data_IF_327865818598
#
_entry.id   IF_327865818598
#
_cell.length_a   1.000
_cell.length_b   1.000
_cell.length_c   1.000
_cell.angle_alpha   90.00
_cell.angle_beta   90.00
_cell.angle_gamma   90.00
#
_symmetry.space_group_name_H-M   'P 1'
#
loop_
_entity.id
_entity.type
_entity.pdbx_description
1 polymer ?
#
# COMPACT_ATOMS: atom_id res chain seq x y z
N UNK A 1 -12.81 -3.67 20.47
CA UNK A 1 -11.39 -4.23 20.54
C UNK A 1 -10.99 -2.74 20.94
N UNK A 2 -9.99 -3.30 21.72
CA UNK A 2 -8.54 -1.85 21.79
C UNK A 2 -7.77 -2.56 21.25
N UNK A 3 -6.21 -1.79 21.17
CA UNK A 3 -5.41 -2.29 20.46
C UNK A 3 -4.55 -2.31 21.89
N UNK A 4 -3.59 -3.15 22.07
CA UNK A 4 -2.94 -3.78 23.66
C UNK A 4 -1.59 -4.49 23.30
N UNK A 5 -0.58 -3.39 23.08
CA UNK A 5 0.79 -3.87 22.35
C UNK A 5 0.90 -5.07 23.50
N UNK A 6 1.25 -4.73 24.94
CA UNK A 6 1.12 -6.33 25.70
C UNK A 6 0.89 -7.40 25.32
N UNK A 7 -0.72 -6.87 25.44
CA UNK A 7 -1.64 -8.71 24.90
C UNK A 7 -0.55 -8.85 23.34
N UNK A 8 -0.84 -8.36 22.85
CA UNK A 8 -0.02 -9.23 21.35
C UNK A 8 1.53 -9.62 21.63
N UNK A 9 1.88 -8.74 22.31
CA UNK A 9 3.17 -9.34 22.56
C UNK A 9 3.30 -10.40 23.26
N UNK A 10 2.64 -10.61 24.61
CA UNK A 10 2.31 -12.04 25.13
C UNK A 10 1.52 -12.80 23.81
N UNK A 11 0.61 -12.57 22.69
CA UNK A 11 -0.11 -13.67 22.26
C UNK A 11 1.56 -14.18 21.22
N UNK A 12 2.28 -13.21 21.06
CA UNK A 12 3.39 -13.64 19.76
C UNK A 12 4.34 -14.28 20.69
N UNK A 13 4.57 -14.11 22.16
CA UNK A 13 5.18 -15.09 22.70
C UNK A 13 5.00 -16.71 22.91
N UNK A 14 4.10 -16.51 23.07
CA UNK A 14 2.68 -18.01 22.83
C UNK A 14 3.00 -18.77 22.12
N UNK A 15 2.94 -17.92 20.75
CA UNK A 15 2.90 -18.64 19.49
C UNK A 15 4.55 -19.14 19.25
N UNK A 16 5.36 -17.59 19.60
CA UNK A 16 7.11 -18.24 19.52
C UNK A 16 7.49 -19.86 20.27
N UNK A 17 6.92 -19.75 21.45
CA UNK A 17 7.45 -20.61 22.45
C UNK A 17 6.78 -21.96 22.54
N UNK A 18 5.83 -22.23 21.25
CA UNK A 18 5.45 -23.67 20.99
C UNK A 18 6.46 -24.37 19.85
N UNK A 19 7.46 -23.62 19.44
CA UNK A 19 8.37 -24.24 18.44
C UNK A 19 9.62 -24.06 18.64
N UNK A 20 10.13 -25.13 18.55
CA UNK A 20 11.56 -25.48 18.54
C UNK A 20 12.56 -24.13 17.90
N UNK A 21 12.46 -23.83 17.18
CA UNK A 21 13.43 -22.45 16.80
C UNK A 21 12.20 -21.33 15.73
N UNK A 22 11.73 -20.41 16.57
CA UNK A 22 11.23 -19.08 16.77
C UNK A 22 11.35 -18.70 15.58
N UNK A 23 12.97 -18.75 14.90
CA UNK A 23 13.24 -17.99 13.77
C UNK A 23 12.80 -18.09 12.33
N UNK A 24 12.02 -19.65 11.95
CA UNK A 24 11.66 -20.72 11.16
C UNK A 24 10.42 -20.48 10.64
N UNK A 25 9.40 -19.75 11.68
CA UNK A 25 7.92 -19.41 11.96
C UNK A 25 8.26 -17.96 10.90
N UNK A 26 9.01 -16.75 10.80
CA UNK A 26 9.13 -15.74 10.01
C UNK A 26 10.35 -16.55 8.97
N UNK A 27 11.38 -17.17 8.61
CA UNK A 27 11.33 -17.52 7.61
C UNK A 27 10.66 -18.61 6.39
N UNK A 28 9.68 -19.09 6.93
CA UNK A 28 8.56 -19.63 5.91
C UNK A 28 7.46 -18.70 5.81
N UNK A 29 7.84 -17.34 5.96
CA UNK A 29 6.78 -16.49 5.12
C UNK A 29 6.72 -16.18 3.99
N UNK A 30 6.24 -16.30 2.65
CA UNK A 30 6.54 -15.75 1.62
C UNK A 30 7.06 -14.56 1.76
N UNK A 31 8.19 -14.25 0.88
CA UNK A 31 8.87 -12.91 0.63
C UNK A 31 8.53 -12.29 -0.61
N UNK A 32 7.84 -11.48 -0.27
CA UNK A 32 7.29 -10.41 -2.05
C UNK A 32 8.45 -9.26 -2.04
N UNK A 33 8.37 -8.65 -2.74
CA UNK A 33 9.31 -7.93 -3.10
C UNK A 33 8.25 -6.83 -2.60
N UNK A 34 8.28 -5.91 -1.86
CA UNK A 34 7.85 -4.81 -1.51
C UNK A 34 8.46 -2.97 -1.45
N UNK A 35 8.06 -1.81 -1.11
CA UNK A 35 8.21 -0.61 -1.59
C UNK A 35 8.02 -0.36 0.31
N UNK A 36 8.82 0.65 0.76
CA UNK A 36 8.98 1.07 2.00
C UNK A 36 7.70 1.64 1.74
N UNK A 37 6.84 2.83 3.00
CA UNK A 37 6.43 3.55 2.72
C UNK A 37 6.51 4.92 1.75
N UNK A 38 6.08 4.98 1.03
CA UNK A 38 6.18 6.35 -0.30
C UNK A 38 5.35 7.10 0.17
N UNK A 39 6.09 8.65 0.35
CA UNK A 39 4.89 10.09 0.31
C UNK A 39 5.52 10.94 -1.06
N UNK A 40 4.65 11.32 -1.37
CA UNK A 40 4.22 12.09 -2.62
C UNK A 40 3.74 13.41 -2.14
N UNK A 41 4.83 14.37 -2.13
CA UNK A 41 4.16 15.79 -1.42
C UNK A 41 2.96 16.30 -2.26
N UNK A 42 1.76 16.66 -1.63
CA UNK A 42 0.56 17.34 -2.42
C UNK A 42 -0.27 17.86 -2.07
N UNK A 43 -0.52 19.49 -2.32
CA UNK A 43 -1.70 19.98 -1.50
C UNK A 43 -2.30 19.41 -0.90
N UNK A 44 -2.86 19.83 0.57
CA UNK A 44 -4.15 19.48 1.04
C UNK A 44 -5.14 20.10 0.49
N UNK A 45 -5.55 21.15 -0.52
CA UNK A 45 -6.18 21.69 -1.37
C UNK A 45 -7.14 20.47 -2.47
N UNK A 46 -5.43 20.08 -2.95
CA UNK A 46 -5.74 19.11 -4.13
C UNK A 46 -6.06 17.51 -3.87
N UNK A 47 -4.76 17.47 -3.09
CA UNK A 47 -4.75 15.70 -2.52
C UNK A 47 -5.70 14.52 -2.71
N UNK A 48 -6.96 15.34 -2.50
CA UNK A 48 -8.24 14.24 -2.06
C UNK A 48 -8.66 14.02 -3.35
N UNK A 49 -9.05 15.47 -4.79
CA UNK A 49 -9.63 15.45 -6.32
C UNK A 49 -8.22 14.33 -6.41
N UNK A 50 -6.69 14.64 -6.43
CA UNK A 50 -6.00 13.57 -7.64
C UNK A 50 -6.52 12.35 -6.84
N UNK A 51 -6.91 11.72 -6.03
CA UNK A 51 -7.13 10.35 -5.44
C UNK A 51 -8.35 10.03 -5.70
N UNK A 52 -9.36 11.24 -6.29
CA UNK A 52 -10.56 10.88 -6.74
C UNK A 52 -10.30 10.52 -8.03
N UNK A 53 -9.88 10.96 -8.81
CA UNK A 53 -9.51 10.93 -10.04
C UNK A 53 -8.54 9.55 -10.47
N UNK A 54 -7.87 9.60 -9.72
CA UNK A 54 -7.05 8.17 -9.52
C UNK A 54 -7.80 7.22 -9.26
N UNK A 55 -8.75 6.98 -8.51
CA UNK A 55 -10.11 6.06 -8.20
C UNK A 55 -10.90 5.77 -9.38
N UNK A 56 -11.39 6.56 -10.33
CA UNK A 56 -12.02 6.51 -11.49
C UNK A 56 -10.89 5.52 -12.38
N UNK A 57 -10.06 6.15 -12.64
CA UNK A 57 -8.91 5.22 -13.22
C UNK A 57 -8.85 4.05 -13.21
N UNK A 58 -8.72 3.52 -11.80
CA UNK A 58 -8.15 2.35 -11.08
C UNK A 58 -9.32 1.59 -11.10
N UNK A 59 -10.30 2.32 -10.97
CA UNK A 59 -12.06 1.29 -11.18
C UNK A 59 -11.77 0.63 -12.69
N UNK A 60 -11.80 1.62 -13.86
CA UNK A 60 -11.68 1.36 -14.88
C UNK A 60 -10.46 -0.33 -15.53
N UNK A 61 -9.29 0.42 -14.79
CA UNK A 61 -7.78 -0.45 -15.43
C UNK A 61 -8.30 -1.76 -14.34
N UNK A 62 -8.32 -1.95 -13.30
CA UNK A 62 -7.90 -2.84 -12.29
C UNK A 62 -8.83 -4.13 -12.12
N UNK A 63 -9.00 -5.17 -12.16
CA UNK A 63 -10.37 -6.23 -11.59
C UNK A 63 -10.30 -6.15 -10.14
N UNK A 64 -9.82 -5.89 -9.59
CA UNK A 64 -10.06 -5.73 -7.87
C UNK A 64 -9.45 -4.90 -7.41
N UNK A 65 -9.89 -4.14 -7.02
CA UNK A 65 -10.25 -2.66 -6.49
C UNK A 65 -11.20 -2.61 -5.14
N UNK A 66 -10.46 -1.38 -4.43
CA UNK A 66 -11.23 -1.07 -2.71
C UNK A 66 -10.63 0.26 -2.75
N UNK A 67 -11.80 1.04 -2.28
CA UNK A 67 -12.11 2.51 -2.12
C UNK A 67 -12.33 3.28 -0.80
N UNK A 68 -12.25 1.92 0.30
CA UNK A 68 -12.63 2.38 2.04
C UNK A 68 -11.51 3.56 2.58
N UNK A 69 -10.09 3.43 2.03
CA UNK A 69 -9.54 4.50 2.55
C UNK A 69 -8.18 4.56 1.48
N UNK A 70 -8.23 5.59 0.86
CA UNK A 70 -7.85 5.81 -0.79
C UNK A 70 -8.57 4.41 -1.76
N UNK A 71 -7.25 4.28 -2.44
CA UNK A 71 -7.44 3.29 -3.67
C UNK A 71 -6.54 2.17 -3.33
N UNK A 72 -7.12 1.16 -2.86
CA UNK A 72 -6.25 -0.32 -3.09
C UNK A 72 -6.75 -0.99 -4.00
N UNK A 73 -5.51 -1.28 -5.43
CA UNK A 73 -6.06 -1.85 -6.23
C UNK A 73 -5.13 -2.79 -6.31
N UNK A 74 -5.41 -4.14 -7.11
CA UNK A 74 -4.47 -5.62 -7.64
C UNK A 74 -4.73 -5.97 -8.61
N UNK A 75 -3.26 -6.63 -9.72
CA UNK A 75 -3.00 -6.68 -10.82
C UNK A 75 -2.35 -8.07 -10.57
N UNK A 76 -2.07 -9.20 -11.42
CA UNK A 76 -1.41 -10.79 -11.39
C UNK A 76 -1.17 -10.30 -9.48
N UNK A 77 -0.13 -10.74 -9.62
CA UNK A 77 0.55 -10.79 -8.52
C UNK A 77 0.96 -9.92 -7.32
N UNK A 78 0.43 -8.80 -7.82
CA UNK A 78 0.83 -7.62 -7.14
C UNK A 78 -0.59 -6.60 -6.31
N UNK A 79 -0.23 -5.65 -6.16
CA UNK A 79 -1.07 -5.00 -5.56
C UNK A 79 -0.39 -3.31 -4.85
N UNK A 80 -1.32 -2.45 -5.22
CA UNK A 80 -0.90 -0.86 -4.62
C UNK A 80 -1.72 -0.51 -4.57
N UNK A 81 -1.44 0.63 -3.12
CA UNK A 81 -2.25 1.70 -2.36
C UNK A 81 -1.62 2.93 -2.69
N UNK A 82 -2.83 3.79 -3.27
CA UNK A 82 -2.92 5.22 -3.07
C UNK A 82 -4.20 5.92 -2.18
N UNK A 83 -3.27 6.61 -1.34
CA UNK A 83 -4.39 7.36 -0.50
C UNK A 83 -3.81 8.79 0.33
N UNK A 84 -4.77 9.87 -0.02
CA UNK A 84 -4.72 11.13 0.81
C UNK A 84 -4.31 10.59 2.24
N UNK A 85 -3.16 11.51 2.58
CA UNK A 85 -3.02 11.92 4.36
C UNK A 85 -3.61 12.53 5.15
N UNK A 86 -4.57 12.16 5.87
CA UNK A 86 -5.73 12.59 7.03
C UNK A 86 -5.23 14.32 7.57
N UNK A 87 -3.63 13.61 7.99
CA UNK A 87 -2.58 14.71 8.36
C UNK A 87 -1.92 15.68 7.89
N UNK A 88 -1.20 15.22 6.89
CA UNK A 88 -0.31 15.64 6.60
C UNK A 88 -0.57 15.98 4.53
N UNK A 89 0.24 17.45 3.66
CA UNK A 89 0.07 17.41 2.88
C UNK A 89 0.52 16.41 1.82
N UNK A 90 0.41 15.16 1.80
CA UNK A 90 0.61 14.11 1.41
C UNK A 90 -0.01 12.94 0.98
N UNK A 91 0.42 12.42 -0.22
CA UNK A 91 -0.51 11.26 -1.10
C UNK A 91 0.53 10.06 -0.26
N UNK A 92 0.71 9.01 0.01
CA UNK A 92 0.88 7.76 0.75
C UNK A 92 0.26 6.79 -0.19
N UNK A 93 1.99 6.35 -0.99
CA UNK A 93 1.99 4.64 -1.82
C UNK A 93 2.88 3.69 -1.06
N UNK A 94 1.66 2.57 -1.30
CA UNK A 94 2.70 1.28 -1.42
C UNK A 94 1.97 0.07 -1.90
N UNK A 95 3.51 -0.94 -2.23
CA UNK A 95 3.35 -1.50 -3.28
C UNK A 95 4.14 -2.78 -2.97
N UNK A 96 3.31 -3.86 -2.96
CA UNK A 96 4.21 -5.24 -3.15
C UNK A 96 3.55 -6.38 -3.98
N UNK A 97 4.83 -6.70 -4.51
CA UNK A 97 4.67 -7.75 -6.13
C UNK A 97 5.21 -8.93 -5.99
N UNK A 98 5.09 -10.35 -6.23
CA UNK A 98 5.95 -11.44 -6.30
C UNK A 98 7.40 -11.27 -6.43
N UNK A 99 7.91 -10.03 -7.71
CA UNK A 99 8.91 -10.00 -8.05
C UNK A 99 9.55 -8.01 -8.17
N UNK A 100 10.67 -8.21 -8.17
CA UNK A 100 11.03 -7.00 -8.27
C UNK A 100 10.48 -6.16 -9.62
N UNK A 101 10.83 -6.47 -10.85
CA UNK A 101 10.25 -6.18 -12.14
C UNK A 101 8.64 -5.95 -12.07
N UNK A 102 7.64 -6.74 -11.56
CA UNK A 102 6.13 -6.86 -11.21
C UNK A 102 6.22 -5.28 -9.88
N UNK A 103 7.05 -5.18 -9.38
CA UNK A 103 6.97 -3.93 -8.33
C UNK A 103 7.27 -2.60 -9.18
N UNK A 104 8.10 -2.70 -10.01
CA UNK A 104 8.30 -1.69 -11.08
C UNK A 104 7.67 -1.59 -11.85
N UNK A 105 6.72 -2.32 -12.28
CA UNK A 105 6.09 -1.85 -13.34
C UNK A 105 4.75 -1.13 -12.65
N UNK A 106 4.07 -1.77 -11.74
CA UNK A 106 3.26 -1.47 -11.01
C UNK A 106 2.91 -0.14 -10.07
N UNK A 107 4.26 0.27 -9.46
CA UNK A 107 4.70 1.63 -8.60
C UNK A 107 5.24 2.90 -9.98
N UNK A 108 5.92 2.15 -11.39
CA UNK A 108 5.73 3.11 -12.05
C UNK A 108 4.40 3.62 -12.87
N UNK A 109 3.74 2.72 -13.21
CA UNK A 109 2.36 3.08 -13.89
C UNK A 109 1.69 3.90 -12.59
N UNK A 110 1.73 3.83 -11.75
CA UNK A 110 0.95 4.57 -11.01
C UNK A 110 1.60 5.79 -10.57
N UNK A 111 2.44 5.96 -10.56
CA UNK A 111 3.37 7.28 -10.28
C UNK A 111 3.01 8.10 -11.81
N UNK A 112 3.21 7.42 -12.64
CA UNK A 112 3.28 8.23 -13.79
C UNK A 112 1.55 8.87 -13.94
N UNK A 113 0.42 8.02 -13.80
CA UNK A 113 -0.38 8.70 -13.55
C UNK A 113 -0.94 9.56 -12.81
N UNK A 114 -0.50 9.51 -11.18
CA UNK A 114 -0.71 10.42 -10.55
C UNK A 114 -0.18 11.82 -10.55
N UNK A 115 1.18 11.78 -11.49
CA UNK A 115 2.17 12.86 -12.05
C UNK A 115 1.29 13.33 -12.89
N UNK A 116 0.62 12.82 -13.83
CA UNK A 116 -0.52 13.32 -14.96
C UNK A 116 -1.74 13.88 -14.51
N UNK A 117 -2.05 13.35 -13.28
CA UNK A 117 -3.76 13.87 -12.71
C UNK A 117 -2.63 15.52 -12.03
N UNK A 118 -1.93 15.25 -11.20
CA UNK A 118 -1.65 16.71 -10.59
C UNK A 118 -1.72 17.34 -11.73
N UNK A 119 -0.61 17.02 -12.69
CA UNK A 119 -0.60 18.24 -13.70
C UNK A 119 -1.79 19.21 -14.60
N UNK A 120 -3.01 18.08 -14.61
CA UNK A 120 -4.65 18.20 -14.92
C UNK A 120 -5.31 19.04 -14.02
N UNK A 121 -4.71 19.27 -12.81
CA UNK A 121 -5.64 19.80 -11.29
C UNK A 121 -4.80 21.48 -11.43
N UNK A 122 -3.11 21.44 -11.52
CA UNK A 122 -2.75 22.72 -11.24
C UNK A 122 -1.44 22.41 -11.63
#
# INVERSE_FOLDING_TARGET
GFDDAIYAGARLIEVLSNVDDPLSVFAALTKMANTPEIRIECPDEIKFEVVERFKVYAEEKYPRFVDIDGVRFEKDDAWGLVRPSNTQPVIVLRFEAKDKATLEEIEGDTRTKLDQIMREIG
#
